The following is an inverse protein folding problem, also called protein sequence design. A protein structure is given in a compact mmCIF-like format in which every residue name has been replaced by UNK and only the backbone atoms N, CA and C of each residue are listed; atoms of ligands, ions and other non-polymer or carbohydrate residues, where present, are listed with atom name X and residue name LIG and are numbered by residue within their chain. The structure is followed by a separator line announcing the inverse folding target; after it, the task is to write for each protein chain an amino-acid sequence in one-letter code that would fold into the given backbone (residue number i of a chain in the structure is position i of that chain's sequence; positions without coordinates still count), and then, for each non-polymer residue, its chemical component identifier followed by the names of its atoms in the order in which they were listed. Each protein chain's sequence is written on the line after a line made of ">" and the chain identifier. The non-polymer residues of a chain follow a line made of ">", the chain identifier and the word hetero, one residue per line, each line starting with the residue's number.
data_IF_050432485666
#
_entry.id   IF_050432485666
#
_cell.length_a   1.000
_cell.length_b   1.000
_cell.length_c   1.000
_cell.angle_alpha   90.00
_cell.angle_beta   90.00
_cell.angle_gamma   90.00
#
_symmetry.space_group_name_H-M   'P 1'
#
loop_
_entity.id
_entity.type
_entity.pdbx_description
1 polymer ?
#
# COMPACT_ATOMS: atom_id res chain seq x y z
N UNK A 1 -14.16 -8.57 -16.38
CA UNK A 1 -13.94 -7.17 -16.54
C UNK A 1 -13.12 -7.30 -18.19
N UNK A 2 -14.26 -6.38 -19.30
CA UNK A 2 -13.86 -6.13 -20.49
C UNK A 2 -13.10 -5.11 -21.08
N UNK A 3 -12.26 -4.33 -19.73
CA UNK A 3 -11.32 -3.57 -19.91
C UNK A 3 -9.68 -4.58 -19.93
N UNK A 4 -9.91 -5.13 -19.10
CA UNK A 4 -9.00 -6.17 -18.17
C UNK A 4 -8.82 -7.23 -19.79
N UNK A 5 -9.79 -7.76 -20.46
CA UNK A 5 -9.74 -8.61 -21.61
C UNK A 5 -9.18 -7.93 -22.51
N UNK A 6 -9.47 -6.22 -23.29
CA UNK A 6 -9.13 -5.59 -24.25
C UNK A 6 -7.30 -5.07 -23.95
N UNK A 7 -7.22 -5.32 -22.56
CA UNK A 7 -5.94 -4.84 -22.24
C UNK A 7 -4.83 -6.17 -23.03
N UNK A 8 -5.02 -7.70 -22.31
CA UNK A 8 -4.82 -8.93 -22.63
C UNK A 8 -4.71 -8.97 -23.97
N UNK A 9 -5.51 -9.18 -24.73
CA UNK A 9 -5.45 -9.22 -26.20
C UNK A 9 -4.57 -7.77 -27.04
N UNK A 10 -4.75 -6.75 -26.09
CA UNK A 10 -3.78 -5.80 -26.94
C UNK A 10 -2.32 -5.82 -26.48
N UNK A 11 -2.24 -6.38 -25.35
CA UNK A 11 -0.50 -6.48 -25.13
C UNK A 11 -0.24 -7.83 -24.50
N UNK A 12 0.05 -8.88 -25.45
CA UNK A 12 0.56 -10.28 -25.65
C UNK A 12 1.25 -10.21 -24.66
N UNK A 13 2.51 -9.48 -24.77
CA UNK A 13 3.82 -9.26 -24.12
C UNK A 13 3.35 -8.88 -22.68
N UNK A 14 2.42 -8.09 -22.02
CA UNK A 14 2.23 -7.41 -20.85
C UNK A 14 2.79 -8.79 -19.88
N UNK A 15 3.09 -9.72 -19.46
CA UNK A 15 3.32 -10.64 -18.95
C UNK A 15 4.79 -10.78 -18.49
N UNK A 16 5.79 -10.07 -19.85
CA UNK A 16 7.61 -10.08 -20.29
C UNK A 16 7.98 -8.51 -19.78
N UNK A 17 6.62 -8.01 -19.70
CA UNK A 17 6.90 -6.72 -19.36
C UNK A 17 8.07 -5.99 -18.21
N UNK A 18 9.48 -5.77 -17.97
CA UNK A 18 10.25 -5.26 -17.22
C UNK A 18 10.27 -4.56 -15.96
N UNK A 19 9.25 -4.31 -16.21
CA UNK A 19 8.60 -2.81 -14.98
C UNK A 19 7.75 -3.50 -14.07
N UNK A 20 6.81 -4.14 -14.52
CA UNK A 20 6.17 -5.25 -14.05
C UNK A 20 7.04 -6.30 -13.35
N UNK A 21 7.34 -6.85 -14.15
CA UNK A 21 8.24 -8.09 -13.38
C UNK A 21 9.27 -7.75 -11.92
N UNK A 22 9.87 -6.42 -12.34
CA UNK A 22 10.45 -5.31 -11.41
C UNK A 22 9.59 -5.62 -10.22
N UNK A 23 8.34 -4.61 -10.59
CA UNK A 23 7.36 -4.43 -9.27
C UNK A 23 6.85 -6.11 -8.90
N UNK A 24 7.04 -6.72 -9.41
CA UNK A 24 6.64 -8.14 -8.34
C UNK A 24 8.15 -8.50 -7.67
N UNK A 25 9.11 -8.36 -8.24
CA UNK A 25 10.46 -8.90 -7.57
C UNK A 25 10.53 -7.41 -6.35
N UNK A 26 9.76 -6.25 -5.91
CA UNK A 26 9.87 -5.63 -5.39
C UNK A 26 8.81 -5.34 -4.50
N UNK A 27 7.99 -6.08 -4.72
CA UNK A 27 6.35 -6.45 -3.69
C UNK A 27 7.28 -7.74 -2.51
N UNK A 28 7.53 -9.16 -3.29
CA UNK A 28 8.60 -9.57 -2.54
C UNK A 28 9.26 -9.57 -1.43
N UNK A 29 10.44 -8.18 -1.86
CA UNK A 29 10.71 -7.89 -1.09
C UNK A 29 10.62 -6.85 0.14
N UNK A 30 9.54 -6.38 -0.33
CA UNK A 30 8.30 -5.97 1.06
C UNK A 30 8.05 -6.88 1.79
N UNK A 31 7.59 -7.72 1.59
CA UNK A 31 6.99 -8.79 2.00
C UNK A 31 8.33 -9.53 3.52
N UNK A 32 9.32 -9.54 2.52
CA UNK A 32 10.18 -10.36 3.33
C UNK A 32 11.09 -9.45 4.17
N UNK A 33 11.04 -8.06 3.79
CA UNK A 33 11.71 -6.96 4.51
C UNK A 33 10.36 -6.93 6.02
N UNK A 34 9.27 -7.01 5.44
CA UNK A 34 8.03 -6.64 6.74
C UNK A 34 8.65 -8.23 7.75
N UNK A 35 8.66 -9.54 7.28
CA UNK A 35 8.94 -10.43 8.14
C UNK A 35 10.32 -10.64 8.76
N UNK A 36 10.95 -9.99 8.47
CA UNK A 36 12.96 -10.05 9.12
C UNK A 36 12.45 -9.43 9.84
N UNK A 37 11.82 -7.79 10.00
CA UNK A 37 11.30 -7.33 11.10
C UNK A 37 10.90 -7.78 12.15
N UNK A 38 10.20 -8.61 12.36
CA UNK A 38 10.07 -9.78 13.54
C UNK A 38 10.16 -10.96 13.76
N UNK A 39 11.15 -11.54 12.94
CA UNK A 39 12.25 -12.50 13.27
C UNK A 39 12.53 -12.50 14.41
N UNK A 40 12.30 -13.44 14.84
CA UNK A 40 13.20 -13.77 16.77
C UNK A 40 12.31 -13.01 17.78
N UNK A 41 11.42 -12.77 17.08
CA UNK A 41 10.87 -11.01 18.27
C UNK A 41 9.38 -11.75 18.69
N UNK A 42 8.85 -11.86 19.60
CA UNK A 42 7.55 -12.07 20.32
C UNK A 42 6.43 -10.93 20.15
N UNK A 43 5.73 -10.87 18.69
CA UNK A 43 5.43 -10.34 18.14
C UNK A 43 3.60 -10.61 17.42
N UNK A 44 2.88 -9.71 17.41
CA UNK A 44 1.50 -10.14 16.31
C UNK A 44 1.91 -10.92 15.02
N UNK A 45 1.53 -11.85 14.74
CA UNK A 45 1.69 -12.47 13.26
C UNK A 45 0.87 -11.63 12.23
N UNK A 46 0.19 -10.82 12.52
CA UNK A 46 -0.93 -10.36 11.58
C UNK A 46 -0.08 -9.40 11.21
N UNK A 47 1.25 -8.61 11.79
CA UNK A 47 2.06 -7.47 11.72
C UNK A 47 3.71 -8.11 10.52
N UNK A 48 3.55 -9.49 11.02
CA UNK A 48 4.74 -9.54 10.09
C UNK A 48 4.20 -10.17 8.33
N UNK A 49 3.63 -10.58 8.49
CA UNK A 49 2.14 -10.92 7.24
C UNK A 49 1.24 -9.47 6.78
N UNK A 50 1.41 -8.56 7.36
CA UNK A 50 0.97 -7.07 6.82
C UNK A 50 0.66 -6.69 5.48
N UNK A 51 1.70 -7.17 4.83
CA UNK A 51 1.89 -6.56 3.22
C UNK A 51 1.19 -7.90 2.70
N UNK A 52 0.76 -9.12 2.68
CA UNK A 52 0.14 -10.02 2.00
C UNK A 52 -1.25 -9.96 2.73
N UNK A 53 -1.71 -9.02 3.26
CA UNK A 53 -3.01 -8.27 3.33
C UNK A 53 -3.47 -7.64 2.07
N UNK A 54 -4.62 -8.41 1.52
CA UNK A 54 -4.97 -7.79 0.08
C UNK A 54 -5.57 -6.51 -0.10
N UNK A 55 -5.94 -5.89 1.01
CA UNK A 55 -6.03 -4.15 0.88
C UNK A 55 -4.89 -3.41 0.79
N UNK A 56 -3.23 -4.46 1.57
CA UNK A 56 -2.33 -3.78 1.08
C UNK A 56 -1.47 -4.09 -0.59
N UNK A 57 -1.80 -5.37 -0.70
CA UNK A 57 -0.90 -6.11 -1.87
C UNK A 57 -1.84 -5.53 -3.01
N UNK A 58 -2.84 -5.03 -2.95
CA UNK A 58 -3.67 -4.50 -4.17
C UNK A 58 -3.25 -3.04 -4.34
N UNK A 59 -3.11 -2.08 -3.07
CA UNK A 59 -2.71 -0.81 -3.35
C UNK A 59 -1.25 -0.65 -3.70
N UNK A 60 -0.75 -1.18 -2.79
CA UNK A 60 1.08 -1.36 -3.67
C UNK A 60 1.50 -1.50 -5.30
N UNK A 61 0.18 -3.08 -5.52
CA UNK A 61 0.69 -2.99 -6.99
C UNK A 61 -0.16 -1.96 -8.05
N UNK A 62 -1.26 -1.60 -7.17
CA UNK A 62 -2.02 0.07 -8.73
C UNK A 62 -1.05 1.13 -7.99
N UNK A 63 -0.14 1.18 -7.12
CA UNK A 63 0.56 2.60 -6.61
C UNK A 63 1.84 2.49 -7.89
N UNK A 64 2.56 0.86 -7.43
CA UNK A 64 3.45 0.75 -8.60
C UNK A 64 3.08 0.93 -9.94
N UNK A 65 2.05 0.27 -10.69
CA UNK A 65 1.04 0.54 -11.97
C UNK A 65 1.01 2.09 -12.01
N UNK A 66 0.19 3.26 -10.98
CA UNK A 66 0.37 4.27 -11.39
C UNK A 66 1.45 5.00 -11.73
N UNK A 67 3.17 4.52 -10.66
CA UNK A 67 3.90 5.47 -10.82
C UNK A 67 4.68 4.83 -12.02
N UNK A 68 4.15 3.81 -13.04
CA UNK A 68 5.20 3.46 -13.95
C UNK A 68 5.83 4.32 -14.87
N UNK A 69 5.55 5.02 -15.30
CA UNK A 69 5.91 6.29 -16.14
C UNK A 69 7.11 7.41 -14.95
N UNK A 70 6.75 7.54 -14.36
CA UNK A 70 7.61 7.85 -12.88
C UNK A 70 8.81 7.68 -11.96
N UNK A 71 9.56 7.17 -13.04
CA UNK A 71 10.81 6.59 -12.39
C UNK A 71 11.27 7.01 -10.60
N UNK A 72 11.15 8.39 -10.29
CA UNK A 72 11.92 8.60 -9.23
C UNK A 72 10.48 8.49 -8.01
N UNK A 73 9.31 8.48 -8.50
CA UNK A 73 8.61 8.21 -7.49
C UNK A 73 8.27 6.69 -7.11
N UNK A 74 8.47 6.17 -8.41
CA UNK A 74 8.56 4.29 -8.27
C UNK A 74 9.71 3.88 -7.30
N UNK A 75 10.58 4.22 -7.22
CA UNK A 75 11.79 4.02 -6.76
C UNK A 75 11.88 4.18 -5.30
N UNK A 76 11.15 5.48 -4.98
CA UNK A 76 10.86 5.95 -3.60
C UNK A 76 9.58 4.69 -2.91
N UNK A 77 8.32 4.50 -3.70
CA UNK A 77 7.42 3.57 -4.06
C UNK A 77 8.36 1.97 -3.67
N UNK A 78 9.25 1.66 -4.43
CA UNK A 78 9.99 -0.10 -3.79
C UNK A 78 10.82 0.38 -2.64
N UNK A 79 11.58 1.39 -2.57
CA UNK A 79 12.54 1.83 -1.18
C UNK A 79 11.47 1.80 0.18
N UNK A 80 10.34 1.75 0.22
CA UNK A 80 9.62 1.34 1.47
C UNK A 80 10.28 0.13 2.37
N UNK A 81 10.97 -0.93 1.74
CA UNK A 81 11.57 -2.03 2.31
C UNK A 81 12.77 -2.16 2.68
N UNK A 82 13.15 -0.59 2.38
CA UNK A 82 14.31 -0.28 3.04
C UNK A 82 14.53 0.60 4.29
N UNK A 83 13.32 0.86 4.90
CA UNK A 83 13.09 1.76 5.85
C UNK A 83 13.95 0.88 6.90
N UNK A 84 14.52 1.60 8.15
CA UNK A 84 15.68 1.62 9.19
C UNK A 84 14.55 1.62 10.85
N UNK A 85 15.06 1.01 11.60
CA UNK A 85 14.69 1.59 12.91
C UNK A 85 12.82 0.79 13.27
N UNK A 86 12.13 0.46 12.74
CA UNK A 86 10.96 -0.45 12.39
C UNK A 86 11.02 -1.17 11.15
N UNK A 87 9.63 -1.71 11.32
CA UNK A 87 9.31 -2.75 10.12
C UNK A 87 8.51 -1.97 9.02
N UNK A 88 8.72 -1.90 7.84
CA UNK A 88 8.56 -1.25 6.41
C UNK A 88 7.14 -0.95 6.54
N UNK A 89 5.82 -0.91 6.37
CA UNK A 89 4.75 -0.55 6.87
C UNK A 89 3.95 0.10 8.28
N UNK A 90 5.20 -0.13 9.26
CA UNK A 90 4.37 0.33 10.58
C UNK A 90 3.13 0.05 11.31
N UNK A 91 3.33 -1.52 10.99
CA UNK A 91 2.07 -2.28 11.57
C UNK A 91 1.50 -1.80 12.79
N UNK A 92 2.34 -1.72 13.28
CA UNK A 92 1.68 -1.20 15.33
C UNK A 92 0.93 0.01 15.15
N UNK A 93 1.40 1.08 14.01
CA UNK A 93 0.79 2.31 13.98
C UNK A 93 -0.83 2.19 12.83
N UNK A 94 -0.04 1.63 11.93
CA UNK A 94 -1.52 1.16 11.29
C UNK A 94 -3.02 0.58 11.91
N UNK A 95 -2.35 -0.24 12.97
CA UNK A 95 -3.29 -0.82 13.85
C UNK A 95 -3.76 0.15 14.74
N UNK A 96 -3.53 1.77 14.58
CA UNK A 96 -3.89 2.42 15.82
C UNK A 96 -4.67 3.92 14.28
N UNK A 97 -4.09 3.82 13.28
CA UNK A 97 -4.76 4.49 12.25
C UNK A 97 -6.23 4.39 11.87
N UNK A 98 -7.26 5.20 12.53
CA UNK A 98 -8.61 5.66 12.03
C UNK A 98 -9.39 6.54 11.83
N UNK A 99 -10.03 7.18 11.19
CA UNK A 99 -10.88 8.22 10.76
C UNK A 99 -11.79 8.11 12.20
N UNK A 100 -12.78 9.76 12.24
CA UNK A 100 -13.92 9.61 13.38
C UNK A 100 -15.17 9.43 12.55
N UNK A 101 -15.10 8.50 11.32
CA UNK A 101 -16.86 8.19 11.30
C UNK A 101 -16.34 6.26 11.03
N UNK A 102 -14.96 5.87 11.54
CA UNK A 102 -14.64 4.54 11.78
C UNK A 102 -15.85 3.96 13.08
N UNK A 103 -15.98 2.85 12.95
CA UNK A 103 -17.19 2.36 13.81
C UNK A 103 -15.95 1.77 15.21
N UNK A 104 -16.88 1.89 16.22
CA UNK A 104 -16.12 1.70 17.65
C UNK A 104 -15.53 0.64 17.09
N UNK A 105 -15.65 -0.64 16.82
CA UNK A 105 -14.58 -2.41 16.43
C UNK A 105 -13.97 -2.50 15.44
N UNK A 106 -14.02 -0.99 14.63
CA UNK A 106 -12.93 -0.96 13.89
C UNK A 106 -11.17 -1.33 14.09
N UNK A 107 -10.57 -2.13 13.79
CA UNK A 107 -9.26 -2.74 14.25
C UNK A 107 -7.85 -1.64 13.58
N UNK A 108 -8.30 -0.83 13.21
CA UNK A 108 -7.22 -0.09 12.55
C UNK A 108 -6.96 -0.93 11.55
N UNK A 109 -6.05 -0.01 10.03
CA UNK A 109 -6.24 0.19 8.90
C UNK A 109 -5.07 -1.31 8.84
N UNK A 110 -6.04 -1.57 7.76
CA UNK A 110 -5.52 -3.19 6.95
C UNK A 110 -5.51 -4.35 7.41
N UNK A 111 -6.51 -4.34 8.51
CA UNK A 111 -7.40 -5.30 8.74
C UNK A 111 -8.79 -6.12 7.86
N UNK A 112 -9.29 -5.02 7.83
CA UNK A 112 -10.53 -5.26 6.77
C UNK A 112 -9.93 -5.18 5.27
N UNK A 113 -10.54 -5.80 4.37
CA UNK A 113 -10.15 -5.74 2.85
C UNK A 113 -11.24 -4.98 2.07
N UNK A 114 -11.93 -4.03 2.33
CA UNK A 114 -13.52 -3.38 2.07
C UNK A 114 -12.50 -2.39 1.11
N UNK A 115 -13.53 -1.82 0.11
CA UNK A 115 -12.94 -0.68 -0.82
C UNK A 115 -12.88 0.17 -0.12
N UNK A 116 -13.03 0.67 0.84
CA UNK A 116 -12.66 1.97 1.34
C UNK A 116 -11.19 1.54 2.53
N UNK A 117 -11.10 0.69 2.98
CA UNK A 117 -9.29 0.32 3.38
C UNK A 117 -8.17 0.31 2.00
N UNK A 118 -9.02 -0.53 0.81
CA UNK A 118 -8.00 -0.09 -0.40
C UNK A 118 -7.84 1.18 -0.82
N UNK A 119 -8.72 2.09 -0.75
CA UNK A 119 -8.61 3.38 -1.35
C UNK A 119 -7.45 4.20 -0.05
N UNK A 120 -7.72 4.21 1.16
CA UNK A 120 -7.00 4.76 2.14
C UNK A 120 -5.48 4.26 1.89
N UNK A 121 -5.10 2.46 1.70
CA UNK A 121 -3.59 2.55 0.98
C UNK A 121 -3.27 3.39 -0.18
N UNK A 122 -4.04 3.16 -0.83
CA UNK A 122 -3.37 3.89 -2.04
C UNK A 122 -3.12 5.06 -1.53
N UNK A 123 -4.04 5.97 -0.99
CA UNK A 123 -3.38 7.50 -0.35
C UNK A 123 -1.88 6.96 0.32
N UNK A 124 -1.69 5.93 1.22
CA UNK A 124 -0.80 6.57 1.94
C UNK A 124 0.51 6.20 0.88
N UNK A 125 0.29 4.81 0.13
CA UNK A 125 1.52 4.52 -0.67
C UNK A 125 2.04 5.77 -1.89
N UNK A 126 0.50 6.45 -2.32
CA UNK A 126 1.09 7.48 -3.06
C UNK A 126 2.05 8.53 -2.46
N UNK A 127 1.33 8.78 -1.29
CA UNK A 127 1.80 10.02 -0.14
C UNK A 127 3.41 9.61 0.17
N UNK A 128 3.07 8.43 0.43
CA UNK A 128 5.04 7.72 1.01
C UNK A 128 5.65 7.84 -0.34
N UNK A 129 5.36 7.60 -1.65
CA UNK A 129 6.44 7.70 -3.04
C UNK A 129 6.68 9.15 -2.98
N UNK A 130 5.62 10.16 -3.05
CA UNK A 130 5.81 11.47 -3.11
C UNK A 130 6.57 12.31 -2.20
N UNK A 131 6.39 12.06 -0.80
CA UNK A 131 7.65 12.59 0.09
C UNK A 131 8.86 11.76 0.51
N UNK A 132 8.70 10.13 -0.28
CA UNK A 132 10.24 9.65 -0.70
C UNK A 132 10.42 8.89 1.20
N UNK A 133 10.23 9.48 1.72
CA UNK A 133 9.95 8.88 3.40
C UNK A 133 9.60 7.32 3.49
N UNK A 134 9.65 7.19 4.72
CA UNK A 134 8.89 5.68 5.26
C UNK A 134 7.85 5.87 5.84
N UNK A 135 7.24 5.07 6.38
CA UNK A 135 5.19 5.20 6.82
C UNK A 135 5.64 5.96 8.11
N UNK A 136 4.87 6.96 8.27
CA UNK A 136 4.65 7.24 9.93
C UNK A 136 3.28 7.49 10.33
N UNK A 137 2.85 7.82 11.88
CA UNK A 137 1.33 7.60 12.25
C UNK A 137 0.74 9.07 11.47
N UNK A 138 1.86 10.08 10.98
CA UNK A 138 1.44 11.72 10.81
C UNK A 138 0.86 11.31 9.01
N UNK A 139 1.75 10.51 8.56
CA UNK A 139 1.44 9.82 7.06
C UNK A 139 0.21 9.15 6.88
N UNK A 140 0.33 8.11 7.74
CA UNK A 140 -1.28 7.02 7.52
C UNK A 140 -2.11 8.50 8.35
N UNK A 141 -2.22 9.20 9.21
CA UNK A 141 -3.35 9.78 9.28
C UNK A 141 -3.88 10.98 8.06
N UNK A 142 -2.38 11.22 7.67
CA UNK A 142 -3.06 12.14 6.11
C UNK A 142 -3.94 11.55 5.10
N UNK A 143 -3.04 10.36 5.28
CA UNK A 143 -3.84 9.67 3.75
C UNK A 143 -5.01 8.86 4.15
N UNK A 144 -5.52 9.07 5.55
CA UNK A 144 -6.62 8.60 5.64
C UNK A 144 -7.89 9.77 5.42
N UNK A 145 -7.26 10.89 5.92
CA UNK A 145 -8.15 11.93 5.73
C UNK A 145 -8.22 12.56 4.32
N UNK A 146 -7.26 12.42 3.35
CA UNK A 146 -7.49 12.76 1.87
C UNK A 146 -8.08 11.50 1.37
N UNK A 147 -7.84 10.68 1.67
CA UNK A 147 -9.17 9.38 1.47
C UNK A 147 -10.61 10.19 1.41
N UNK A 148 -11.17 10.36 3.35
CA UNK A 148 -12.44 10.96 2.74
C UNK A 148 -12.69 12.27 2.16
N UNK A 149 -11.96 12.91 2.19
CA UNK A 149 -11.76 14.35 1.73
C UNK A 149 -12.11 14.69 -0.27
N UNK A 150 -11.46 13.10 -0.59
CA UNK A 150 -11.55 13.34 -2.05
C UNK A 150 -12.78 12.45 -2.29
N UNK A 151 -13.68 11.43 -1.48
CA UNK A 151 -14.96 10.77 -1.16
C UNK A 151 -15.77 11.84 -1.25
N UNK A 152 -15.59 13.10 -0.15
CA UNK A 152 -16.91 13.82 0.06
C UNK A 152 -16.41 15.14 -1.34
N UNK A 153 -15.58 14.56 -1.82
CA UNK A 153 -15.59 15.96 -3.29
C UNK A 153 -16.23 14.90 -4.62
N UNK A 154 -15.62 13.42 -4.30
CA UNK A 154 -16.79 12.64 -5.39
C UNK A 154 -18.24 12.50 -5.31
N UNK A 155 -18.72 13.18 -4.30
CA UNK A 155 -20.12 12.73 -3.79
C UNK A 155 -21.12 13.71 -4.03
N UNK A 156 -20.59 15.27 -4.42
CA UNK A 156 -21.07 16.07 -4.86
C UNK A 156 -20.99 16.47 -5.89
N UNK A 157 -20.11 15.88 -6.98
CA UNK A 157 -20.29 15.99 -8.18
C UNK A 157 -21.42 14.72 -9.07
#
# INVERSE_FOLDING_TARGET
>A
DQNWEQLRTKQTELWKDKKLLEAGKQFARLVEAQRNAFTGKRANVDYAEKALNVAVMSAWAYVAGLLHSNDIRRKRHYGLADATGKDPLYASALAKGRHKTDPENYRGLGYRTDPKERGRFVELFYLQAEKGSGINSGLIDLAIKKYHAKQATLEVV
#
